data_IF_737631068616
#
_entry.id   IF_737631068616
#
_cell.length_a   1.000
_cell.length_b   1.000
_cell.length_c   1.000
_cell.angle_alpha   90.00
_cell.angle_beta   90.00
_cell.angle_gamma   90.00
#
_symmetry.space_group_name_H-M   'P 1'
#
loop_
_entity.id
_entity.type
_entity.pdbx_description
1 polymer ?
#
# COMPACT_ATOMS: atom_id res chain seq x y z
N UNK A 1 28.53 -11.56 6.24
CA UNK A 1 27.56 -11.32 5.14
C UNK A 1 28.29 -10.91 3.94
N UNK A 2 27.58 -11.49 2.79
CA UNK A 2 27.88 -11.43 1.73
C UNK A 2 27.01 -10.41 1.11
N UNK A 3 27.63 -9.34 0.28
CA UNK A 3 26.92 -8.33 -0.59
C UNK A 3 25.41 -8.88 -0.72
N UNK A 4 25.41 -9.82 -1.33
CA UNK A 4 24.07 -10.00 -1.80
C UNK A 4 23.10 -10.97 -0.55
N UNK A 5 23.37 -11.05 0.49
CA UNK A 5 22.58 -11.35 1.88
C UNK A 5 22.29 -9.99 2.44
N UNK A 6 23.16 -8.91 2.42
CA UNK A 6 23.04 -7.88 2.54
C UNK A 6 21.19 -7.01 2.03
N UNK A 7 21.54 -7.41 0.75
CA UNK A 7 20.67 -7.19 -0.45
C UNK A 7 18.79 -8.03 -0.59
N UNK A 8 19.33 -9.19 -0.02
CA UNK A 8 18.22 -9.74 0.59
C UNK A 8 17.23 -9.26 1.98
N UNK A 9 18.07 -8.97 2.73
CA UNK A 9 17.66 -8.45 4.24
C UNK A 9 16.97 -7.00 3.86
N UNK A 10 17.74 -6.08 2.87
CA UNK A 10 17.04 -4.72 2.30
C UNK A 10 15.45 -5.28 1.83
N UNK A 11 16.01 -5.93 0.80
CA UNK A 11 14.58 -6.37 0.20
C UNK A 11 13.49 -6.65 1.17
N UNK A 12 13.50 -7.71 1.77
CA UNK A 12 12.70 -8.01 3.07
C UNK A 12 12.06 -7.18 3.71
N UNK A 13 12.68 -6.10 4.16
CA UNK A 13 12.55 -5.21 4.85
C UNK A 13 11.50 -4.00 4.05
N UNK A 14 12.08 -3.87 3.24
CA UNK A 14 11.08 -2.88 2.46
C UNK A 14 9.53 -3.60 2.19
N UNK A 15 9.46 -4.93 1.64
CA UNK A 15 8.07 -5.38 1.34
C UNK A 15 7.43 -5.36 2.98
N UNK A 16 7.97 -5.62 4.11
CA UNK A 16 7.48 -5.11 5.27
C UNK A 16 7.22 -4.10 5.45
N UNK A 17 7.66 -2.85 5.19
CA UNK A 17 7.11 -1.48 4.83
C UNK A 17 6.06 -1.21 3.89
N UNK A 18 6.40 -1.77 3.00
CA UNK A 18 5.05 -1.83 1.93
C UNK A 18 3.58 -2.20 2.57
N UNK A 19 3.93 -3.68 3.03
CA UNK A 19 2.55 -4.29 3.43
C UNK A 19 2.02 -3.05 4.82
N UNK A 20 3.20 -2.65 5.23
CA UNK A 20 2.37 -1.96 6.07
C UNK A 20 1.34 -0.66 5.20
N UNK A 21 2.19 -0.35 4.81
CA UNK A 21 1.37 0.93 4.29
C UNK A 21 0.40 0.51 3.51
N UNK A 22 -0.02 -0.70 2.79
CA UNK A 22 -1.21 -1.18 2.31
C UNK A 22 -2.37 -1.61 3.55
N UNK A 23 -1.75 -1.87 4.90
CA UNK A 23 -2.80 -2.32 6.01
C UNK A 23 -3.22 -0.57 6.50
N UNK A 24 -2.42 0.68 6.26
CA UNK A 24 -2.58 1.43 6.35
C UNK A 24 -3.76 2.14 5.62
N UNK A 25 -3.91 2.09 4.39
CA UNK A 25 -4.27 2.29 2.90
C UNK A 25 -6.13 1.41 3.14
N UNK A 26 -5.65 0.40 3.74
CA UNK A 26 -7.29 -0.38 4.20
C UNK A 26 -7.82 0.33 4.79
N UNK A 27 -7.04 0.77 6.35
CA UNK A 27 -7.65 1.59 7.34
C UNK A 27 -8.21 2.65 7.03
N UNK A 28 -7.39 3.64 6.18
CA UNK A 28 -8.16 5.24 5.23
C UNK A 28 -8.91 4.63 4.51
N UNK A 29 -9.18 3.76 3.43
CA UNK A 29 -10.41 3.62 2.84
C UNK A 29 -12.01 2.89 3.43
N UNK A 30 -11.77 2.74 4.76
CA UNK A 30 -12.90 2.12 5.74
C UNK A 30 -13.31 3.06 6.08
N UNK A 31 -12.25 4.24 6.83
CA UNK A 31 -12.51 5.82 7.43
C UNK A 31 -13.18 6.37 6.48
N UNK A 32 -12.68 6.47 5.29
CA UNK A 32 -13.42 7.71 4.03
C UNK A 32 -15.09 7.18 3.67
N UNK A 33 -15.13 5.43 3.36
CA UNK A 33 -16.51 5.03 3.81
C UNK A 33 -17.05 5.30 4.84
N UNK A 34 -17.25 5.58 5.90
CA UNK A 34 -17.60 5.59 7.30
C UNK A 34 -17.82 7.18 6.79
N UNK A 35 -16.76 8.45 6.87
CA UNK A 35 -17.11 9.61 6.43
C UNK A 35 -18.24 10.12 5.19
N UNK A 36 -18.56 9.13 4.08
CA UNK A 36 -19.24 9.42 3.14
C UNK A 36 -20.44 8.77 3.51
N UNK A 37 -20.89 7.47 4.43
CA UNK A 37 -21.90 7.15 4.46
C UNK A 37 -23.03 8.44 5.70
N UNK A 38 -21.61 8.86 6.27
CA UNK A 38 -22.27 10.01 7.58
C UNK A 38 -22.53 11.58 6.42
N UNK A 39 -21.53 11.96 5.67
CA UNK A 39 -21.74 12.89 5.03
C UNK A 39 -23.30 12.92 3.87
N UNK A 40 -23.37 12.16 3.61
CA UNK A 40 -24.75 11.17 3.20
C UNK A 40 -26.11 11.31 3.89
N UNK A 41 -26.05 10.77 4.64
CA UNK A 41 -27.00 10.48 5.98
C UNK A 41 -27.20 12.39 6.49
N UNK A 42 -26.51 13.09 6.51
CA UNK A 42 -26.83 14.63 6.99
C UNK A 42 -26.93 15.19 5.82
N UNK A 43 -26.80 14.58 4.20
CA UNK A 43 -26.99 15.50 3.22
C UNK A 43 -25.70 16.55 2.72
N UNK A 44 -24.79 16.52 3.19
CA UNK A 44 -23.93 17.53 3.32
C UNK A 44 -23.15 17.21 2.13
N UNK A 45 -23.44 17.64 0.62
CA UNK A 45 -23.04 17.39 -0.55
C UNK A 45 -21.50 17.93 -1.13
N UNK A 46 -21.03 18.53 0.08
CA UNK A 46 -19.38 19.45 -0.09
C UNK A 46 -18.73 18.31 0.68
N UNK A 47 -18.98 17.84 1.85
CA UNK A 47 -18.50 16.69 2.54
C UNK A 47 -18.25 15.45 1.70
N UNK A 48 -19.76 15.05 0.50
CA UNK A 48 -19.55 13.84 -0.23
C UNK A 48 -18.54 13.94 -0.87
N UNK A 49 -18.63 15.35 -1.72
CA UNK A 49 -17.31 15.39 -3.10
C UNK A 49 -15.71 15.31 -2.11
N UNK A 50 -15.32 15.77 -0.77
CA UNK A 50 -14.78 15.85 -0.85
C UNK A 50 -13.97 14.09 -0.74
N UNK A 51 -14.95 13.43 0.65
CA UNK A 51 -14.96 12.49 0.49
C UNK A 51 -14.72 11.45 0.05
N UNK A 52 -15.35 11.49 -1.51
CA UNK A 52 -14.90 11.10 -2.88
C UNK A 52 -13.35 11.23 -3.42
N UNK A 53 -13.02 12.56 -3.10
CA UNK A 53 -12.16 12.62 -4.06
C UNK A 53 -10.71 11.80 -3.12
N UNK A 54 -10.63 12.31 -1.72
CA UNK A 54 -10.14 11.33 -0.56
C UNK A 54 -10.13 9.54 -1.26
N UNK A 55 -11.03 9.20 -1.45
CA UNK A 55 -11.21 7.86 -1.56
C UNK A 55 -10.74 7.41 -3.19
N UNK A 56 -10.70 7.89 -4.03
CA UNK A 56 -9.81 8.49 -5.39
C UNK A 56 -8.34 8.11 -4.97
N UNK A 57 -7.70 8.95 -4.09
CA UNK A 57 -6.26 9.48 -4.00
C UNK A 57 -6.05 8.00 -2.82
N UNK A 58 -6.91 7.57 -2.08
CA UNK A 58 -6.13 6.42 -1.36
C UNK A 58 -6.22 5.07 -2.71
N UNK A 59 -7.41 4.96 -3.47
CA UNK A 59 -7.41 3.42 -3.73
C UNK A 59 -6.34 3.85 -5.16
N UNK A 60 -5.88 5.46 -5.37
CA UNK A 60 -4.45 5.62 -6.35
C UNK A 60 -3.55 4.78 -5.79
N UNK A 61 -2.80 5.31 -4.69
CA UNK A 61 -2.00 4.94 -3.86
C UNK A 61 -2.04 3.39 -2.96
N UNK A 62 -3.22 2.81 -2.97
CA UNK A 62 -3.28 1.42 -2.86
C UNK A 62 -2.55 0.47 -3.54
N UNK A 63 -2.94 1.56 -5.13
CA UNK A 63 -2.83 0.22 -6.31
C UNK A 63 -1.71 0.57 -6.66
N UNK A 64 -0.66 1.68 -6.23
CA UNK A 64 0.97 1.98 -6.20
C UNK A 64 1.41 0.70 -5.20
N UNK A 65 0.93 0.96 -4.39
CA UNK A 65 1.37 -0.16 -2.52
C UNK A 65 1.69 -1.58 -3.49
N UNK A 66 0.62 -1.95 -3.86
CA UNK A 66 0.47 -3.48 -4.55
C UNK A 66 1.35 -3.69 -5.81
N UNK A 67 1.48 -2.69 -6.87
CA UNK A 67 2.80 -3.05 -7.89
C UNK A 67 3.94 -2.54 -7.08
N UNK A 68 4.25 -1.56 -6.22
CA UNK A 68 5.74 -1.59 -5.35
C UNK A 68 5.94 -3.15 -5.24
N UNK A 69 4.90 -4.16 -4.20
CA UNK A 69 5.63 -5.17 -3.48
C UNK A 69 5.68 -5.95 -4.90
N UNK A 70 4.64 -6.36 -5.69
CA UNK A 70 4.70 -6.86 -6.78
C UNK A 70 6.28 -7.15 -7.35
N UNK A 71 7.03 -6.09 -7.44
CA UNK A 71 8.52 -5.60 -8.11
C UNK A 71 9.17 -6.02 -6.86
N UNK A 72 9.13 -5.64 -6.00
CA UNK A 72 9.93 -6.50 -4.61
C UNK A 72 9.80 -7.47 -4.40
N UNK A 73 8.88 -8.67 -4.42
CA UNK A 73 8.89 -9.97 -4.19
C UNK A 73 9.68 -10.63 -5.62
N UNK A 74 9.38 -10.43 -6.64
CA UNK A 74 10.27 -10.34 -8.08
C UNK A 74 11.75 -10.11 -7.59
N UNK A 75 11.88 -8.89 -7.42
CA UNK A 75 13.49 -8.84 -7.20
C UNK A 75 14.03 -9.41 -5.52
N UNK A 76 12.85 -10.02 -5.26
CA UNK A 76 13.83 -10.63 -3.54
C UNK A 76 13.78 -12.32 -4.34
N UNK A 77 12.71 -12.76 -4.87
CA UNK A 77 12.84 -14.48 -5.71
C UNK A 77 14.59 -13.79 -6.48
N UNK A 78 15.00 -13.28 -7.68
CA UNK A 78 15.80 -13.07 -8.35
C UNK A 78 16.96 -13.25 -7.18
N UNK A 79 17.24 -12.45 -6.21
CA UNK A 79 18.13 -12.31 -5.02
C UNK A 79 18.25 -13.38 -4.47
N UNK A 80 17.34 -14.10 -3.97
CA UNK A 80 17.96 -15.61 -3.14
C UNK A 80 18.31 -16.76 -3.90
N UNK A 81 17.53 -16.46 -5.43
CA UNK A 81 18.32 -17.36 -6.36
C UNK A 81 19.66 -17.22 -6.62
N UNK A 82 20.30 -16.22 -6.72
CA UNK A 82 21.59 -15.87 -6.86
C UNK A 82 22.43 -16.33 -6.12
N UNK A 83 21.88 -16.25 -4.53
CA UNK A 83 22.94 -16.63 -3.41
C UNK A 83 22.88 -17.92 -3.08
N UNK A 84 21.98 -18.82 -3.79
CA UNK A 84 22.34 -20.43 -3.67
C UNK A 84 22.65 -20.73 -4.60
N UNK A 85 22.57 -20.09 -5.66
CA UNK A 85 23.51 -20.82 -6.59
C UNK A 85 25.02 -20.66 -6.98
#
# INVERSE_FOLDING_TARGET
MSALSDVVEILSTTIKDVESGQANATQAETSAGEALTAATAYGNQSNIAQTEQLKATIEEASGLLVQAKDKLDEALGQAQALEQG
#
